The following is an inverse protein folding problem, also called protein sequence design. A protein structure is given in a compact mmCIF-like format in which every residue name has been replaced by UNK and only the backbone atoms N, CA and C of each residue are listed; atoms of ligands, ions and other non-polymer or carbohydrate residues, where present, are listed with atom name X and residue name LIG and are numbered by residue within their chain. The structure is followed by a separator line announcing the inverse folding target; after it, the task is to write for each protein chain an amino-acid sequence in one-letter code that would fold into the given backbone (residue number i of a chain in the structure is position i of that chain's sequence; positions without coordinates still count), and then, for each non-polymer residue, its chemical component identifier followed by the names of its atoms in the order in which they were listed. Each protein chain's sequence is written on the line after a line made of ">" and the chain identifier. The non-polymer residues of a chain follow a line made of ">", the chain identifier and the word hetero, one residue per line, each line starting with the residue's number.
data_IF_008790329182
#
_entry.id   IF_008790329182
#
_cell.length_a   1.000
_cell.length_b   1.000
_cell.length_c   1.000
_cell.angle_alpha   90.00
_cell.angle_beta   90.00
_cell.angle_gamma   90.00
#
_symmetry.space_group_name_H-M   'P 1'
#
loop_
_entity.id
_entity.type
_entity.pdbx_description
1 polymer ?
#
# COMPACT_ATOMS: atom_id res chain seq x y z
N UNK A 1 -37.62 5.51 15.66
CA UNK A 1 -36.60 5.41 13.79
C UNK A 1 -36.21 6.55 14.25
N UNK A 2 -34.61 6.54 13.89
CA UNK A 2 -33.98 7.80 13.61
C UNK A 2 -34.35 8.47 12.53
N UNK A 3 -35.43 9.91 12.08
CA UNK A 3 -36.02 10.58 11.00
C UNK A 3 -35.04 10.32 10.33
N UNK A 4 -35.16 10.50 9.00
CA UNK A 4 -34.19 10.86 7.77
C UNK A 4 -34.01 9.99 6.54
N UNK A 5 -33.72 10.36 5.52
CA UNK A 5 -33.15 9.29 4.81
C UNK A 5 -31.87 8.88 5.05
N UNK A 6 -31.05 7.70 4.46
CA UNK A 6 -29.76 7.10 4.77
C UNK A 6 -28.65 8.38 4.71
N UNK A 7 -28.75 8.99 3.69
CA UNK A 7 -27.45 9.91 3.72
C UNK A 7 -27.87 11.17 4.97
N UNK A 8 -28.28 11.13 5.24
CA UNK A 8 -29.07 12.14 6.66
C UNK A 8 -28.74 11.94 7.78
N UNK A 9 -28.95 10.54 7.78
CA UNK A 9 -28.08 9.40 8.90
C UNK A 9 -26.92 9.56 8.73
N UNK A 10 -26.06 9.11 7.46
CA UNK A 10 -24.24 9.15 7.84
C UNK A 10 -23.94 10.42 8.20
N UNK A 11 -24.45 11.44 7.39
CA UNK A 11 -23.85 12.88 7.58
C UNK A 11 -23.79 13.24 8.85
N UNK A 12 -24.89 13.07 9.70
CA UNK A 12 -25.39 13.26 10.78
C UNK A 12 -24.40 12.26 12.14
N UNK A 13 -24.19 11.01 11.82
CA UNK A 13 -22.92 10.27 12.32
C UNK A 13 -21.67 10.74 12.01
N UNK A 14 -21.06 11.39 10.69
CA UNK A 14 -19.84 11.88 10.80
C UNK A 14 -19.74 13.29 11.40
N UNK A 15 -20.65 14.12 11.83
CA UNK A 15 -20.76 15.35 12.56
C UNK A 15 -20.25 14.52 13.97
N UNK A 16 -20.59 13.60 14.48
CA UNK A 16 -20.70 13.30 15.53
C UNK A 16 -18.82 12.73 16.34
N UNK A 17 -18.60 11.95 15.13
CA UNK A 17 -17.37 11.00 14.74
C UNK A 17 -15.97 11.67 14.36
N UNK A 18 -16.66 12.49 13.64
CA UNK A 18 -15.58 12.75 12.55
C UNK A 18 -16.06 12.55 11.37
N UNK A 19 -15.56 13.44 10.51
CA UNK A 19 -15.46 13.32 8.69
C UNK A 19 -14.25 12.65 8.06
N UNK A 20 -14.62 11.84 7.20
CA UNK A 20 -13.49 11.14 6.70
C UNK A 20 -12.23 12.15 6.26
N UNK A 21 -11.12 11.72 6.50
CA UNK A 21 -9.89 12.19 5.80
C UNK A 21 -9.99 12.36 4.07
N UNK A 22 -9.10 13.23 3.41
CA UNK A 22 -9.33 13.85 2.08
C UNK A 22 -7.87 12.27 1.90
N UNK A 23 -7.77 11.59 1.00
CA UNK A 23 -6.86 10.56 0.76
C UNK A 23 -6.05 11.44 0.22
N UNK A 24 -4.48 10.68 -0.07
CA UNK A 24 -3.85 11.56 -1.45
C UNK A 24 -4.59 11.25 -2.90
N UNK A 25 -4.55 11.86 -3.88
CA UNK A 25 -4.39 11.38 -5.11
C UNK A 25 -4.50 9.89 -5.35
N UNK A 26 -3.07 9.75 -5.59
CA UNK A 26 -2.62 8.12 -5.90
C UNK A 26 -3.35 7.23 -5.19
N UNK A 27 -4.26 7.37 -4.11
CA UNK A 27 -5.00 6.23 -3.33
C UNK A 27 -5.92 6.14 -4.26
N UNK A 28 -6.63 6.67 -4.99
CA UNK A 28 -8.03 6.31 -5.43
C UNK A 28 -7.65 5.60 -7.16
N UNK A 29 -6.14 5.19 -7.34
CA UNK A 29 -5.61 4.87 -8.67
C UNK A 29 -5.87 3.37 -8.27
N UNK A 30 -5.22 2.39 -9.44
CA UNK A 30 -5.26 0.71 -9.17
C UNK A 30 -4.09 0.47 -8.26
N UNK A 31 -4.06 -0.45 -7.18
CA UNK A 31 -2.94 -0.79 -6.37
C UNK A 31 -3.21 -1.95 -6.41
N UNK A 32 -1.68 -2.88 -6.55
CA UNK A 32 -1.87 -4.58 -6.43
C UNK A 32 -1.17 -5.00 -5.32
N UNK A 33 -1.77 -5.57 -4.73
CA UNK A 33 -0.91 -6.44 -3.49
C UNK A 33 -0.81 -7.45 -3.74
N UNK A 34 -0.39 -8.28 -2.85
CA UNK A 34 0.05 -9.84 -3.01
C UNK A 34 0.59 -10.22 -1.56
N UNK A 35 0.48 -11.34 -1.43
CA UNK A 35 1.24 -11.77 0.01
C UNK A 35 2.61 -12.61 -0.80
N UNK A 36 3.26 -12.56 -0.15
CA UNK A 36 4.49 -13.05 -1.31
C UNK A 36 5.15 -12.85 -2.36
N UNK A 37 6.05 -11.34 -2.93
CA UNK A 37 6.34 -10.50 -3.24
C UNK A 37 7.82 -11.57 -3.91
N UNK A 38 8.10 -12.00 -2.71
CA UNK A 38 9.47 -12.87 -2.30
C UNK A 38 10.95 -12.30 -2.56
N UNK A 39 10.79 -11.12 -2.94
CA UNK A 39 11.95 -9.97 -3.67
C UNK A 39 11.54 -9.02 -4.36
N UNK A 40 12.50 -7.84 -4.24
CA UNK A 40 12.57 -6.60 -5.11
C UNK A 40 12.69 -6.85 -6.66
N UNK A 41 13.33 -7.51 -7.24
CA UNK A 41 13.32 -8.25 -8.52
C UNK A 41 11.93 -8.90 -8.83
N UNK A 42 11.17 -9.45 -8.10
CA UNK A 42 9.59 -9.80 -7.81
C UNK A 42 8.60 -8.73 -8.53
N UNK A 43 8.99 -7.52 -7.43
CA UNK A 43 8.55 -6.13 -7.95
C UNK A 43 8.74 -5.39 -8.77
N UNK A 44 9.80 -5.18 -9.40
CA UNK A 44 10.51 -4.36 -10.42
C UNK A 44 9.53 -5.49 -11.83
N UNK A 45 9.35 -6.91 -11.54
CA UNK A 45 8.87 -7.67 -13.00
C UNK A 45 7.40 -7.44 -12.83
N UNK A 46 7.32 -7.10 -12.05
CA UNK A 46 5.43 -7.16 -11.44
C UNK A 46 5.35 -5.33 -12.07
N UNK A 47 5.88 -4.45 -11.92
CA UNK A 47 5.81 -3.13 -12.15
C UNK A 47 5.76 -3.25 -13.78
N UNK A 48 6.99 -3.56 -14.26
CA UNK A 48 7.48 -3.58 -15.80
C UNK A 48 6.40 -4.45 -16.36
N UNK A 49 5.63 -5.04 -15.92
CA UNK A 49 4.81 -5.78 -16.57
C UNK A 49 3.22 -4.99 -16.89
N UNK A 50 2.85 -3.99 -15.76
CA UNK A 50 1.75 -2.90 -16.11
C UNK A 50 1.74 -2.38 -16.86
N UNK A 51 3.33 -1.50 -17.21
CA UNK A 51 3.95 -0.61 -17.92
C UNK A 51 3.87 -0.59 -19.39
N UNK A 52 4.76 -2.52 -19.91
CA UNK A 52 4.32 -2.75 -20.70
C UNK A 52 2.87 -2.73 -21.48
N UNK A 53 1.97 -3.12 -20.66
CA UNK A 53 0.61 -3.44 -21.24
C UNK A 53 -0.49 -2.29 -21.06
N UNK A 54 0.62 -1.23 -21.11
CA UNK A 54 -0.35 -0.24 -20.99
C UNK A 54 -1.01 0.11 -19.51
N UNK A 55 -1.06 -0.95 -18.61
CA UNK A 55 -1.97 -0.84 -17.65
C UNK A 55 -1.79 0.31 -16.55
N UNK A 56 -2.44 0.78 -15.98
CA UNK A 56 -2.41 1.86 -14.87
C UNK A 56 -2.20 1.43 -13.55
N UNK A 57 -1.14 1.44 -12.98
CA UNK A 57 -0.92 1.79 -11.59
C UNK A 57 -0.49 2.52 -10.74
N UNK A 58 -1.11 2.54 -9.57
CA UNK A 58 -0.54 3.58 -8.31
C UNK A 58 0.13 3.35 -7.97
N UNK A 59 0.19 1.73 -7.23
CA UNK A 59 1.14 1.98 -5.77
C UNK A 59 0.34 -0.30 -6.21
N UNK A 60 2.24 -0.57 -5.41
CA UNK A 60 2.54 -1.83 -5.05
C UNK A 60 2.54 -1.77 -3.07
N UNK A 61 1.88 -3.18 -2.70
CA UNK A 61 2.24 -3.59 -1.25
C UNK A 61 3.06 -4.47 -1.41
N UNK A 62 3.88 -4.28 -0.11
CA UNK A 62 4.59 -5.46 0.36
C UNK A 62 4.06 -6.17 1.65
N UNK A 63 3.58 -7.48 1.76
CA UNK A 63 3.82 -8.06 2.87
C UNK A 63 4.18 -8.23 4.13
N UNK A 64 4.14 -9.40 4.95
CA UNK A 64 4.88 -9.64 5.73
C UNK A 64 6.13 -10.23 5.43
N UNK A 65 6.02 -10.95 4.42
CA UNK A 65 7.36 -11.38 3.53
C UNK A 65 8.43 -10.53 3.70
N UNK A 66 8.64 -9.32 3.66
CA UNK A 66 9.76 -8.30 3.04
C UNK A 66 10.23 -8.17 4.15
N UNK A 67 9.75 -8.16 5.31
CA UNK A 67 10.47 -7.93 7.03
C UNK A 67 11.80 -9.20 6.74
N UNK A 68 12.48 -9.04 7.53
CA UNK A 68 13.78 -9.89 8.03
C UNK A 68 13.20 -10.52 9.09
N UNK A 69 12.80 -12.10 9.11
CA UNK A 69 12.78 -13.08 10.02
C UNK A 69 11.39 -12.79 10.78
N UNK A 70 9.74 -12.57 9.73
CA UNK A 70 8.53 -11.35 10.52
C UNK A 70 8.57 -10.24 11.65
N UNK A 71 9.98 -9.79 11.38
CA UNK A 71 9.99 -8.66 12.81
C UNK A 71 9.87 -7.27 11.83
N UNK A 72 8.68 -6.23 12.13
CA UNK A 72 8.20 -5.03 11.73
C UNK A 72 9.56 -4.41 12.19
N UNK A 73 9.50 -3.18 11.15
CA UNK A 73 10.69 -2.04 11.36
C UNK A 73 11.75 -2.69 10.95
N UNK A 74 11.84 -3.96 10.11
CA UNK A 74 13.27 -4.75 9.49
C UNK A 74 12.75 -4.39 8.13
N UNK A 75 13.83 -5.17 7.28
CA UNK A 75 13.71 -5.42 5.79
C UNK A 75 14.83 -6.88 5.65
N UNK A 76 14.21 -8.01 5.24
CA UNK A 76 15.12 -8.90 4.50
C UNK A 76 16.02 -8.20 3.60
N UNK A 77 17.48 -8.48 4.10
CA UNK A 77 18.20 -7.96 3.12
C UNK A 77 19.11 -8.47 1.87
N UNK A 78 18.48 -9.82 1.94
CA UNK A 78 18.93 -10.70 0.62
C UNK A 78 17.74 -10.37 -0.35
N UNK A 79 16.38 -10.36 0.00
CA UNK A 79 15.35 -10.15 -0.61
C UNK A 79 15.25 -8.86 -1.09
N UNK A 80 15.64 -7.46 -0.07
CA UNK A 80 14.99 -6.59 -0.26
C UNK A 80 16.58 -5.83 -0.06
N UNK A 81 17.73 -5.55 -0.83
CA UNK A 81 18.94 -5.06 0.08
C UNK A 81 18.98 -3.17 -0.28
N UNK A 82 18.04 -3.07 -1.01
CA UNK A 82 17.93 -1.31 -1.50
C UNK A 82 16.58 -1.37 -1.10
N UNK A 83 15.52 -1.11 -0.12
CA UNK A 83 14.22 -0.93 -0.21
C UNK A 83 13.85 0.20 -0.58
N UNK A 84 15.02 1.63 -0.16
CA UNK A 84 14.76 2.77 -0.35
C UNK A 84 14.91 3.38 -1.78
N UNK A 85 15.85 2.46 -2.63
CA UNK A 85 16.32 2.63 -3.48
C UNK A 85 15.11 2.09 -4.60
N UNK A 86 14.43 0.78 -4.52
CA UNK A 86 13.30 0.52 -5.05
C UNK A 86 12.18 1.37 -4.95
N UNK A 87 11.82 2.30 -3.75
CA UNK A 87 10.89 3.35 -3.69
C UNK A 87 11.05 4.53 -4.51
N UNK A 88 12.32 4.45 -4.59
CA UNK A 88 12.55 5.83 -5.46
C UNK A 88 12.53 5.33 -6.60
N UNK A 89 13.22 4.33 -7.37
CA UNK A 89 12.73 4.05 -8.72
C UNK A 89 11.40 3.69 -8.88
N UNK A 90 10.37 3.41 -8.11
CA UNK A 90 9.04 3.08 -8.46
C UNK A 90 8.14 4.43 -8.33
N UNK A 91 8.74 5.44 -7.69
CA UNK A 91 8.23 7.13 -7.18
C UNK A 91 8.40 7.55 -8.44
N UNK A 92 9.66 7.46 -9.59
CA UNK A 92 9.70 7.81 -10.45
C UNK A 92 9.26 7.53 -11.62
N UNK A 93 8.12 6.29 -11.77
CA UNK A 93 7.33 6.05 -12.51
C UNK A 93 6.23 5.98 -12.21
N UNK A 94 5.91 7.20 -10.88
CA UNK A 94 4.86 7.58 -10.45
C UNK A 94 3.94 5.97 -9.53
N UNK A 95 4.43 5.17 -9.61
CA UNK A 95 4.28 4.22 -8.28
C UNK A 95 4.81 4.39 -7.15
N UNK A 96 3.86 3.93 -6.12
CA UNK A 96 4.10 4.16 -4.54
C UNK A 96 4.04 2.44 -4.03
N UNK A 97 5.00 2.65 -3.16
CA UNK A 97 5.71 1.27 -2.43
C UNK A 97 4.92 1.34 -1.37
N UNK A 98 3.82 0.76 -0.66
CA UNK A 98 3.50 1.04 0.35
C UNK A 98 4.01 -0.50 1.30
N UNK A 99 4.54 -0.44 2.34
CA UNK A 99 4.78 -1.71 2.71
C UNK A 99 3.93 -1.82 4.17
N UNK A 100 3.60 -3.12 4.73
CA UNK A 100 2.19 -3.12 6.03
C UNK A 100 3.41 -3.17 7.09
N UNK A 101 2.42 -2.43 7.77
CA UNK A 101 3.20 -2.96 9.68
C UNK A 101 2.35 -3.11 10.74
N UNK A 102 2.37 -4.27 11.24
CA UNK A 102 1.73 -4.97 12.16
C UNK A 102 1.95 -4.48 13.28
N UNK A 103 0.69 -4.14 14.23
CA UNK A 103 1.13 -4.16 15.91
C UNK A 103 1.81 -4.45 16.53
N UNK A 104 1.58 -6.03 16.20
CA UNK A 104 2.83 -7.00 17.23
C UNK A 104 4.52 -7.01 16.82
N UNK A 105 5.29 -6.41 17.88
CA UNK A 105 6.71 -6.37 18.01
C UNK A 105 7.19 -7.86 18.46
N UNK A 106 7.93 -8.32 17.59
CA UNK A 106 8.68 -9.66 18.13
C UNK A 106 9.67 -9.51 19.19
N UNK A 107 9.82 -9.81 19.79
CA UNK A 107 10.99 -9.29 20.91
C UNK A 107 12.44 -10.61 20.45
#
# INVERSE_FOLDING_TARGET
>A
MLPGTPARVAQGWAGLTGAPAVPPEWAMGYQHARWGFGSAAEVRRVVAGYAERGLALSAVHLDIDHYDGHRVFTVDGEAFPDLPGLAGELGAAGVRLVSIVDPAVKA
#
